data_IF_835634031613
#
_entry.id   IF_835634031613
#
_cell.length_a   1.000
_cell.length_b   1.000
_cell.length_c   1.000
_cell.angle_alpha   90.00
_cell.angle_beta   90.00
_cell.angle_gamma   90.00
#
_symmetry.space_group_name_H-M   'P 1'
#
loop_
_entity.id
_entity.type
_entity.pdbx_description
1 polymer ?
#
# COMPACT_ATOMS: atom_id res chain seq x y z
N UNK A 1 -9.19 2.72 4.24
CA UNK A 1 -10.20 4.31 4.49
C UNK A 1 -9.64 5.49 4.61
N UNK A 2 -9.14 5.59 6.39
CA UNK A 2 -8.58 6.14 6.96
C UNK A 2 -7.24 6.68 6.21
N UNK A 3 -6.05 5.88 6.08
CA UNK A 3 -4.82 5.84 6.00
C UNK A 3 -4.40 5.93 4.04
N UNK A 4 -5.71 6.05 3.39
CA UNK A 4 -5.30 5.74 1.72
C UNK A 4 -5.78 6.36 1.37
N UNK A 5 -6.16 7.86 1.80
CA UNK A 5 -6.38 8.99 1.16
C UNK A 5 -7.94 9.47 0.97
N UNK A 6 -8.86 8.20 1.02
CA UNK A 6 -10.17 8.13 0.55
C UNK A 6 -10.82 9.18 1.57
N UNK A 7 -11.03 9.23 2.55
CA UNK A 7 -12.20 9.90 3.68
C UNK A 7 -11.60 11.85 3.79
N UNK A 8 -9.80 11.48 3.68
CA UNK A 8 -9.49 12.81 3.99
C UNK A 8 -7.82 12.90 3.02
N UNK A 9 -7.99 13.29 2.57
CA UNK A 9 -6.81 13.28 1.48
C UNK A 9 -5.72 13.56 2.43
N UNK A 10 -4.69 12.38 2.25
CA UNK A 10 -3.41 13.06 2.60
C UNK A 10 -2.08 14.07 2.84
N UNK A 11 -2.66 15.23 1.91
CA UNK A 11 -2.33 16.16 1.75
C UNK A 11 -2.83 17.17 3.28
N UNK A 12 -3.45 16.62 3.62
CA UNK A 12 -4.35 16.99 5.48
C UNK A 12 -3.56 16.13 6.50
N UNK A 13 -2.78 14.98 6.05
CA UNK A 13 -2.21 14.62 7.15
C UNK A 13 -1.03 15.64 7.93
N UNK A 14 -1.16 15.74 9.46
CA UNK A 14 0.62 15.60 9.31
C UNK A 14 1.36 15.33 8.93
N UNK A 15 2.88 16.14 8.89
CA UNK A 15 3.96 15.37 7.78
C UNK A 15 4.50 14.58 8.54
N UNK A 16 4.59 14.45 10.00
CA UNK A 16 5.39 13.21 10.54
C UNK A 16 4.49 11.87 10.03
N UNK A 17 3.18 11.83 10.47
CA UNK A 17 1.75 10.91 9.98
C UNK A 17 2.36 10.57 8.41
N UNK A 18 2.20 11.95 7.56
CA UNK A 18 2.32 11.98 6.11
C UNK A 18 3.28 11.02 5.61
N UNK A 19 4.45 11.27 5.95
CA UNK A 19 6.04 10.84 5.71
C UNK A 19 5.64 8.64 6.13
N UNK A 20 5.42 8.54 7.34
CA UNK A 20 4.78 7.35 7.39
C UNK A 20 4.10 6.23 6.72
N UNK A 21 2.92 6.77 6.36
CA UNK A 21 2.13 6.48 5.49
C UNK A 21 2.54 6.83 3.85
N UNK A 22 3.13 7.75 3.67
CA UNK A 22 3.45 8.14 2.33
C UNK A 22 5.01 7.09 2.60
N UNK A 23 5.05 5.94 3.05
CA UNK A 23 5.83 4.53 2.90
C UNK A 23 4.83 3.15 2.71
N UNK A 24 4.20 2.87 3.43
CA UNK A 24 2.92 1.90 3.38
C UNK A 24 2.52 1.83 2.23
N UNK A 25 1.76 1.05 1.88
CA UNK A 25 1.00 -0.16 0.88
C UNK A 25 -0.76 0.66 0.64
N UNK A 26 -1.36 1.70 1.87
CA UNK A 26 -2.68 1.56 1.90
C UNK A 26 -2.68 2.58 0.63
N UNK A 27 -1.96 3.72 0.68
CA UNK A 27 -1.96 4.85 -0.59
C UNK A 27 -2.10 4.31 -1.72
N UNK A 28 -2.18 2.69 -2.30
CA UNK A 28 -2.18 2.22 -3.55
C UNK A 28 -3.66 2.02 -3.90
N UNK A 29 -4.43 1.97 -2.85
CA UNK A 29 -5.76 1.54 -3.04
C UNK A 29 -6.64 3.26 -3.58
N UNK A 30 -6.42 4.22 -2.54
CA UNK A 30 -7.09 5.62 -3.51
C UNK A 30 -6.34 6.22 -3.83
N UNK A 31 -4.93 6.86 -2.96
CA UNK A 31 -4.34 7.69 -3.44
C UNK A 31 -3.61 8.15 -4.34
N UNK A 32 -2.78 6.89 -5.00
CA UNK A 32 -1.84 6.28 -5.83
C UNK A 32 -3.13 6.74 -7.31
N UNK A 33 -4.42 6.02 -7.68
CA UNK A 33 -4.92 5.72 -8.38
C UNK A 33 -5.78 7.17 -8.95
N UNK A 34 -5.99 8.03 -7.73
CA UNK A 34 -6.44 9.45 -8.14
C UNK A 34 -5.55 10.77 -8.39
N UNK A 35 -4.20 10.84 -8.16
CA UNK A 35 -3.48 11.10 -8.59
C UNK A 35 -2.87 10.86 -10.16
N UNK A 36 -2.92 9.55 -10.52
CA UNK A 36 -3.19 9.17 -12.08
C UNK A 36 -4.19 9.90 -12.65
N UNK A 37 -5.16 9.80 -12.02
CA UNK A 37 -6.24 10.26 -12.80
C UNK A 37 -6.47 11.57 -13.23
N UNK A 38 -6.02 12.33 -11.93
CA UNK A 38 -5.81 14.19 -11.72
C UNK A 38 -4.53 14.47 -12.62
N UNK A 39 -3.37 13.59 -13.03
CA UNK A 39 -2.64 13.74 -13.91
C UNK A 39 -1.57 15.24 -12.73
N UNK A 40 -1.15 14.18 -11.35
CA UNK A 40 -0.64 14.83 -10.69
C UNK A 40 0.84 14.31 -10.12
N UNK A 41 1.90 14.66 -9.68
CA UNK A 41 3.12 13.52 -9.04
C UNK A 41 3.69 13.22 -10.23
N UNK A 42 3.72 13.75 -11.56
CA UNK A 42 4.58 13.44 -12.45
C UNK A 42 3.84 12.15 -13.44
N UNK A 43 2.72 12.29 -13.10
CA UNK A 43 1.97 10.97 -13.76
C UNK A 43 1.56 11.53 -15.11
N UNK A 44 1.93 12.13 -15.60
CA UNK A 44 1.47 13.26 -17.35
C UNK A 44 2.81 12.12 -18.18
N UNK A 45 3.79 11.63 -17.22
CA UNK A 45 4.88 10.91 -18.30
C UNK A 45 4.65 9.44 -17.76
N UNK A 46 4.95 8.44 -19.22
CA UNK A 46 4.91 7.41 -18.39
C UNK A 46 5.61 6.30 -17.66
N UNK A 47 6.90 7.08 -17.84
CA UNK A 47 7.82 7.07 -16.93
C UNK A 47 7.21 7.21 -15.49
N UNK A 48 6.38 8.64 -14.58
CA UNK A 48 5.44 8.26 -14.08
C UNK A 48 5.01 7.42 -13.35
N UNK A 49 3.62 6.65 -14.41
CA UNK A 49 2.88 5.91 -14.38
C UNK A 49 3.83 4.69 -14.22
N UNK A 50 4.34 4.50 -14.79
CA UNK A 50 4.88 2.97 -14.68
C UNK A 50 5.89 2.94 -13.10
N UNK A 51 6.69 4.02 -12.80
CA UNK A 51 7.10 3.95 -11.11
C UNK A 51 5.96 3.90 -10.32
N UNK A 52 4.48 4.30 -10.63
CA UNK A 52 3.80 4.64 -9.64
C UNK A 52 3.15 2.93 -9.54
N UNK A 53 2.73 1.83 -10.84
CA UNK A 53 2.64 0.29 -10.86
C UNK A 53 3.47 -0.12 -10.59
N UNK A 54 4.91 0.03 -10.29
CA UNK A 54 6.10 -0.48 -9.38
C UNK A 54 5.97 -0.93 -8.32
N UNK A 55 5.23 0.86 -7.98
CA UNK A 55 5.42 0.38 -6.17
C UNK A 55 4.01 -0.26 -6.07
N UNK A 56 3.05 -0.14 -6.43
CA UNK A 56 1.83 -1.59 -6.42
C UNK A 56 2.20 -2.52 -6.43
N UNK A 57 2.63 -3.09 -7.36
CA UNK A 57 3.54 -4.23 -7.44
C UNK A 57 3.98 -4.89 -6.65
N UNK A 58 5.19 -3.85 -5.90
CA UNK A 58 6.21 -4.35 -5.26
C UNK A 58 5.21 -4.81 -4.01
N UNK A 59 4.84 -3.36 -3.29
CA UNK A 59 3.44 -4.42 -2.39
C UNK A 59 2.55 -5.14 -2.50
N UNK A 60 2.01 -5.67 -3.22
CA UNK A 60 1.48 -6.75 -3.85
C UNK A 60 2.13 -8.15 -3.51
N UNK A 61 3.56 -8.36 -4.43
CA UNK A 61 4.32 -9.08 -3.83
C UNK A 61 4.84 -9.38 -2.42
N UNK A 62 5.07 -8.31 -1.55
CA UNK A 62 5.63 -7.84 -0.19
C UNK A 62 4.40 -8.86 0.86
N UNK A 63 3.59 -8.17 0.66
CA UNK A 63 1.86 -8.72 1.04
C UNK A 63 1.94 -10.34 0.92
N UNK A 64 1.61 -10.55 -0.05
CA UNK A 64 1.31 -11.87 -0.31
C UNK A 64 2.69 -13.11 -0.04
N UNK A 65 4.20 -12.34 0.37
CA UNK A 65 4.95 -13.19 0.84
C UNK A 65 5.18 -13.12 2.26
N UNK A 66 4.59 -12.19 2.54
CA UNK A 66 3.90 -11.83 4.37
C UNK A 66 3.15 -12.86 4.98
N UNK A 67 2.11 -12.49 3.90
CA UNK A 67 0.79 -13.23 4.41
C UNK A 67 1.02 -15.05 4.23
N UNK A 68 1.59 -15.36 3.16
CA UNK A 68 2.10 -17.07 2.95
C UNK A 68 3.06 -17.24 4.10
N UNK A 69 3.92 -16.43 4.85
CA UNK A 69 5.01 -16.74 5.59
C UNK A 69 4.10 -17.08 6.94
N UNK A 70 3.31 -16.20 7.12
CA UNK A 70 2.00 -15.74 8.52
C UNK A 70 1.21 -16.66 8.96
N UNK A 71 0.96 -17.29 7.47
CA UNK A 71 -0.11 -18.09 7.35
C UNK A 71 0.37 -19.28 7.89
N UNK A 72 1.24 -20.28 7.09
CA UNK A 72 2.35 -21.55 7.40
C UNK A 72 2.54 -21.35 9.00
N UNK A 73 2.79 -20.06 9.60
CA UNK A 73 3.32 -19.90 10.95
C UNK A 73 2.71 -20.39 11.96
N UNK A 74 0.94 -19.52 11.59
CA UNK A 74 -0.29 -19.54 12.28
C UNK A 74 -0.75 -21.01 12.00
N UNK A 75 -0.85 -21.95 11.22
CA UNK A 75 -1.46 -23.22 11.19
C UNK A 75 -0.37 -24.04 11.52
N UNK A 76 1.13 -24.18 11.97
CA UNK A 76 1.90 -24.96 12.40
C UNK A 76 1.72 -24.41 13.98
N UNK A 77 1.35 -23.39 14.65
CA UNK A 77 0.64 -22.81 16.04
C UNK A 77 -1.00 -23.54 16.24
N UNK A 78 -1.37 -23.69 15.47
CA UNK A 78 -2.78 -23.61 15.84
C UNK A 78 -2.86 -25.56 15.97
N UNK A 79 -2.38 -26.24 14.93
CA UNK A 79 -2.16 -27.75 14.66
C UNK A 79 -1.34 -28.31 16.26
N UNK A 80 -0.34 -27.81 17.22
CA UNK A 80 0.39 -28.12 18.23
C UNK A 80 -1.09 -27.79 19.16
N UNK A 81 -1.73 -26.69 19.10
CA UNK A 81 -3.24 -26.35 20.27
C UNK A 81 -4.40 -27.72 20.22
N UNK A 82 -4.56 -28.09 18.98
CA UNK A 82 -5.86 -28.42 18.67
C UNK A 82 -5.51 -29.91 17.96
N UNK A 83 -4.92 -31.05 19.19
CA UNK A 83 -4.92 -32.25 18.54
C UNK A 83 -6.31 -32.88 18.34
#
# INVERSE_FOLDING_TARGET
MLLSGATIPLAFFPENLRKVVEYLPFRAVYDIPLKMLLKKDGSDSIEGVLGMLGVQLLWCVVLTVAGNLFWNHAVKRITVNGG
#
